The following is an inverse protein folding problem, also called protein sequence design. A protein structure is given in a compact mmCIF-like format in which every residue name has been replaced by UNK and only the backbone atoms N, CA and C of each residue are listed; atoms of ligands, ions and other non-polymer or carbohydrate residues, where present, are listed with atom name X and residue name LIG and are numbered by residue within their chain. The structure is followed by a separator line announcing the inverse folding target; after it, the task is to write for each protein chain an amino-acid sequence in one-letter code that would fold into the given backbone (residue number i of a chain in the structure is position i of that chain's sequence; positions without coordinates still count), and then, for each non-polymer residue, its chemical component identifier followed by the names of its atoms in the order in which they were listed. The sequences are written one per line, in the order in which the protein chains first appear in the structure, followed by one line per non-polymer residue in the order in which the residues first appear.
data_IF_373838599307
#
_entry.id   IF_373838599307
#
_cell.length_a   1.000
_cell.length_b   1.000
_cell.length_c   1.000
_cell.angle_alpha   90.00
_cell.angle_beta   90.00
_cell.angle_gamma   90.00
#
_symmetry.space_group_name_H-M   'P 1'
#
loop_
_entity.id
_entity.type
_entity.pdbx_description
1 polymer ?
#
# COMPACT_ATOMS: atom_id res chain seq x y z
N UNK A 1 0.62 18.50 13.45
CA UNK A 1 0.12 18.40 12.04
C UNK A 1 0.23 17.42 11.29
N UNK A 2 0.06 15.90 11.15
CA UNK A 2 0.70 14.76 10.34
C UNK A 2 -0.08 15.31 9.02
N UNK A 3 0.38 15.70 7.98
CA UNK A 3 -0.02 15.57 6.54
C UNK A 3 0.08 14.32 6.12
N UNK A 4 -0.93 14.21 4.53
CA UNK A 4 -0.23 13.26 3.77
C UNK A 4 1.16 13.47 3.69
N UNK A 5 1.98 12.06 3.51
CA UNK A 5 3.20 12.17 2.86
C UNK A 5 3.56 12.34 1.74
N UNK A 6 2.75 10.71 0.84
CA UNK A 6 2.98 10.80 -0.12
C UNK A 6 1.55 10.36 -0.91
N UNK A 7 1.27 10.30 -2.21
CA UNK A 7 -0.22 9.86 -2.55
C UNK A 7 0.72 8.71 -3.85
N UNK A 8 0.07 7.36 -4.01
CA UNK A 8 0.80 6.57 -4.42
C UNK A 8 -0.53 6.54 -5.56
N UNK A 9 -0.81 5.58 -6.98
CA UNK A 9 -1.29 4.80 -7.20
C UNK A 9 -0.75 3.55 -7.92
N UNK A 10 -1.44 2.17 -7.79
CA UNK A 10 -0.64 1.05 -7.87
C UNK A 10 -1.55 -0.08 -9.12
N UNK A 11 -1.01 -0.38 -9.58
CA UNK A 11 -2.19 -1.30 -10.72
C UNK A 11 -2.62 -2.69 -9.99
N UNK A 12 -3.66 -3.45 -10.32
CA UNK A 12 -4.14 -4.47 -10.23
C UNK A 12 -2.72 -5.54 -9.88
N UNK A 13 -1.42 -5.07 -11.20
CA UNK A 13 -0.46 -6.14 -11.38
C UNK A 13 0.97 -5.91 -10.31
N UNK A 14 0.55 -4.56 -9.05
CA UNK A 14 1.53 -4.40 -8.25
C UNK A 14 2.68 -3.36 -8.87
N UNK A 15 2.60 -2.60 -10.21
CA UNK A 15 3.21 -1.91 -10.19
C UNK A 15 3.00 -0.24 -10.32
N UNK A 16 3.79 0.60 -10.18
CA UNK A 16 3.42 2.02 -9.54
C UNK A 16 2.74 2.61 -11.11
N UNK A 17 1.58 2.94 -11.10
CA UNK A 17 1.03 4.37 -11.85
C UNK A 17 1.77 5.48 -11.84
N UNK A 18 1.30 5.85 -10.22
CA UNK A 18 1.62 7.33 -10.37
C UNK A 18 2.22 7.43 -8.70
N UNK A 19 2.83 8.85 -8.63
CA UNK A 19 3.82 8.93 -7.08
C UNK A 19 3.60 10.58 -6.93
N UNK A 20 3.04 10.97 -6.36
CA UNK A 20 3.28 12.25 -5.92
C UNK A 20 3.97 12.37 -4.10
N UNK A 21 4.89 13.07 -3.74
CA UNK A 21 5.72 13.23 -2.95
C UNK A 21 4.93 14.86 -2.14
N UNK A 22 4.16 14.90 -0.82
CA UNK A 22 4.12 16.24 -0.28
C UNK A 22 5.31 16.96 0.58
N UNK A 23 6.25 15.59 1.04
CA UNK A 23 7.35 16.39 2.08
C UNK A 23 8.68 15.86 1.38
N UNK A 24 9.48 15.89 2.47
CA UNK A 24 10.90 15.52 1.92
C UNK A 24 10.52 14.04 2.37
N UNK A 25 10.54 13.14 1.50
CA UNK A 25 10.15 11.78 1.41
C UNK A 25 11.51 11.30 0.33
N UNK A 26 12.50 10.31 1.11
CA UNK A 26 13.83 9.85 0.46
C UNK A 26 13.14 9.03 -1.34
N UNK A 27 14.03 8.83 -2.44
CA UNK A 27 13.70 8.81 -3.72
C UNK A 27 13.36 7.29 -3.58
N UNK A 28 12.63 6.47 -4.18
CA UNK A 28 12.57 5.25 -4.48
C UNK A 28 12.82 4.52 -5.54
N UNK A 29 13.64 3.18 -5.85
CA UNK A 29 13.95 3.20 -6.66
C UNK A 29 13.05 1.74 -7.32
N UNK A 30 13.31 1.96 -9.04
CA UNK A 30 12.48 0.46 -9.51
C UNK A 30 12.30 -0.61 -8.28
N UNK A 31 13.00 -0.66 -7.98
CA UNK A 31 13.52 -1.89 -6.70
C UNK A 31 12.46 -2.20 -5.71
N UNK A 32 12.19 -0.68 -4.85
CA UNK A 32 11.63 -0.74 -3.84
C UNK A 32 10.50 -0.06 -4.32
N UNK A 33 10.07 -0.04 -5.65
CA UNK A 33 8.51 0.14 -6.10
C UNK A 33 8.10 -1.52 -6.01
N UNK A 34 9.04 -1.88 -6.76
CA UNK A 34 8.33 -3.44 -6.70
C UNK A 34 7.95 -4.00 -5.60
N UNK A 35 9.35 -4.24 -4.56
CA UNK A 35 8.98 -4.43 -3.23
C UNK A 35 7.38 -4.20 -3.12
N UNK A 36 7.13 -2.81 -2.69
CA UNK A 36 6.19 -2.19 -1.74
C UNK A 36 4.77 -2.57 -2.64
N UNK A 37 4.90 -2.30 -4.08
CA UNK A 37 3.57 -3.15 -4.86
C UNK A 37 2.95 -4.97 -4.26
N UNK A 38 4.41 -5.37 -4.13
CA UNK A 38 4.57 -6.83 -3.80
C UNK A 38 3.75 -6.78 -2.71
N UNK A 39 4.07 -6.09 -1.62
CA UNK A 39 3.87 -6.15 -0.09
C UNK A 39 2.28 -5.92 -0.31
N UNK A 40 1.96 -4.44 -0.45
CA UNK A 40 0.36 -4.27 -0.73
C UNK A 40 -0.56 -5.47 -1.42
N UNK A 41 0.07 -6.28 -2.40
CA UNK A 41 -0.67 -7.16 -3.20
C UNK A 41 -0.86 -8.36 -2.41
N UNK A 42 0.03 -9.10 -1.55
CA UNK A 42 0.62 -10.00 -0.46
C UNK A 42 -0.71 -9.64 0.63
N UNK A 43 -0.61 -8.37 1.40
CA UNK A 43 -1.59 -8.02 2.52
C UNK A 43 -3.28 -8.28 1.54
N UNK A 44 -3.47 -7.81 0.77
CA UNK A 44 -4.52 -7.97 -0.09
C UNK A 44 -5.09 -8.98 -0.20
N UNK A 45 -4.41 -9.79 -0.33
CA UNK A 45 -4.66 -11.66 -0.21
C UNK A 45 -4.83 -12.00 0.60
N UNK A 46 -3.81 -11.98 1.82
CA UNK A 46 -3.65 -12.61 2.90
C UNK A 46 -5.04 -12.04 3.62
N UNK A 47 -5.25 -11.14 4.04
CA UNK A 47 -6.25 -10.05 4.31
C UNK A 47 -8.15 -10.51 4.05
N UNK A 48 -7.82 -11.48 2.48
CA UNK A 48 -9.05 -11.66 1.96
C UNK A 48 -9.77 -12.73 2.75
N UNK A 49 -8.55 -13.78 2.40
CA UNK A 49 -8.38 -15.52 2.45
C UNK A 49 -8.84 -15.50 4.07
N UNK A 50 -8.23 -14.65 4.97
CA UNK A 50 -8.42 -14.90 6.71
C UNK A 50 -9.41 -13.99 7.48
N UNK A 51 -9.57 -13.02 6.33
CA UNK A 51 -11.43 -12.37 7.06
C UNK A 51 -12.11 -13.22 7.59
N UNK A 52 -12.82 -13.07 8.52
CA UNK A 52 -13.24 -13.61 9.87
C UNK A 52 -14.96 -13.40 9.23
N UNK A 53 -15.09 -12.38 8.29
CA UNK A 53 -16.48 -12.25 7.87
C UNK A 53 -16.94 -13.42 7.06
N UNK A 54 -18.12 -13.60 7.00
CA UNK A 54 -18.39 -14.20 5.90
C UNK A 54 -18.70 -13.75 4.68
N UNK A 55 -18.43 -13.99 3.47
CA UNK A 55 -18.57 -12.84 2.45
C UNK A 55 -17.70 -12.07 1.65
N UNK A 56 -16.71 -11.96 2.85
CA UNK A 56 -15.68 -10.32 2.77
C UNK A 56 -15.11 -10.79 1.52
N UNK A 57 -15.24 -9.62 0.94
CA UNK A 57 -13.95 -9.96 -0.36
C UNK A 57 -13.15 -8.69 -0.62
N UNK A 58 -13.35 -7.78 0.02
CA UNK A 58 -12.74 -6.27 -0.01
C UNK A 58 -11.12 -6.42 0.43
N UNK A 59 -10.60 -7.42 0.97
CA UNK A 59 -9.43 -6.93 2.05
C UNK A 59 -8.86 -6.25 2.77
N UNK A 60 -7.72 -5.68 2.60
CA UNK A 60 -7.48 -4.80 3.87
C UNK A 60 -7.65 -2.92 3.21
N UNK A 61 -8.01 -2.18 3.65
CA UNK A 61 -8.31 -0.85 3.92
C UNK A 61 -7.49 0.22 3.77
N UNK A 62 -6.61 -0.29 5.33
CA UNK A 62 -5.64 0.58 6.21
C UNK A 62 -4.83 -0.29 6.48
N UNK A 63 -3.32 0.41 6.53
CA UNK A 63 -2.25 -0.51 6.98
C UNK A 63 -1.54 0.73 8.09
N UNK A 64 -1.43 0.34 9.10
CA UNK A 64 -1.07 1.60 10.07
C UNK A 64 0.08 0.70 10.72
N UNK A 65 1.67 1.80 11.29
CA UNK A 65 2.35 1.75 11.74
C UNK A 65 2.43 2.70 12.92
N UNK A 66 3.24 2.46 13.71
CA UNK A 66 3.38 3.36 15.13
C UNK A 66 4.17 4.72 14.64
N UNK A 67 4.71 5.09 12.95
CA UNK A 67 5.30 6.21 12.54
C UNK A 67 4.70 6.98 11.38
N UNK A 68 3.83 5.99 10.84
CA UNK A 68 2.95 6.24 9.72
C UNK A 68 1.42 5.17 9.50
N UNK A 69 1.12 5.71 8.42
CA UNK A 69 -0.39 5.01 7.91
C UNK A 69 -0.71 5.71 6.68
#
# INVERSE_FOLDING_TARGET
MVGLSSLWIISSSGSLIYKKDFGKVPPLSETDVLIIGSIFFSQHIISKRWSPVPNSTSGFETIETDEFR
#
